data_IF_566800729366
#
_entry.id   IF_566800729366
#
_cell.length_a   1.000
_cell.length_b   1.000
_cell.length_c   1.000
_cell.angle_alpha   90.00
_cell.angle_beta   90.00
_cell.angle_gamma   90.00
#
_symmetry.space_group_name_H-M   'P 1'
#
loop_
_entity.id
_entity.type
_entity.pdbx_description
1 polymer ?
#
# COMPACT_ATOMS: atom_id res chain seq x y z
N UNK A 1 -0.32 -4.85 -8.74
CA UNK A 1 -0.43 -5.52 -9.45
C UNK A 1 0.29 -5.29 -10.58
N UNK A 2 1.79 -5.85 -11.05
CA UNK A 2 2.60 -5.51 -12.68
C UNK A 2 3.63 -6.58 -12.64
N UNK A 3 3.24 -7.65 -13.44
CA UNK A 3 3.72 -9.04 -13.66
C UNK A 3 4.36 -8.45 -14.64
N UNK A 4 5.80 -8.88 -15.21
CA UNK A 4 6.40 -9.04 -16.43
C UNK A 4 7.02 -9.80 -16.68
N UNK A 5 7.39 -10.52 -17.86
CA UNK A 5 8.40 -11.20 -18.42
C UNK A 5 9.86 -11.49 -18.38
N UNK A 6 10.36 -12.48 -18.34
CA UNK A 6 11.89 -12.58 -18.59
C UNK A 6 12.52 -11.64 -19.37
N UNK A 7 11.88 -10.65 -20.10
CA UNK A 7 12.55 -9.08 -21.13
C UNK A 7 11.64 -8.25 -20.39
N UNK A 8 11.28 -8.49 -19.22
CA UNK A 8 10.88 -6.85 -18.85
C UNK A 8 9.24 -6.02 -19.25
N UNK A 9 8.76 -6.79 -20.05
CA UNK A 9 7.89 -6.16 -20.90
C UNK A 9 6.40 -5.96 -19.85
N UNK A 10 5.42 -5.37 -19.92
CA UNK A 10 4.67 -5.84 -19.06
C UNK A 10 3.33 -7.05 -19.52
N UNK A 11 2.75 -8.12 -18.80
CA UNK A 11 2.06 -9.19 -19.72
C UNK A 11 0.46 -8.71 -19.47
N UNK A 12 -0.01 -8.08 -18.96
CA UNK A 12 -0.82 -7.41 -19.04
C UNK A 12 -1.20 -5.91 -18.02
N UNK A 13 -2.90 -5.44 -18.56
CA UNK A 13 -2.57 -3.95 -17.75
C UNK A 13 -2.38 -4.50 -16.41
N UNK A 14 -2.11 -3.53 -16.16
CA UNK A 14 -1.82 -3.56 -14.76
C UNK A 14 -2.93 -3.16 -13.46
N UNK A 15 -3.59 -3.63 -12.61
CA UNK A 15 -4.22 -3.68 -11.11
C UNK A 15 -4.02 -2.94 -10.47
N UNK A 16 -4.61 -1.98 -10.45
CA UNK A 16 -4.64 -0.88 -8.77
C UNK A 16 -5.08 -1.62 -7.63
N UNK A 17 -4.81 -0.72 -6.45
CA UNK A 17 -5.61 -0.97 -5.26
C UNK A 17 -7.17 -1.02 -5.28
N UNK A 18 -7.36 -0.56 -5.93
CA UNK A 18 -8.85 0.10 -6.23
C UNK A 18 -9.93 -1.14 -6.53
N UNK A 19 -8.92 -2.21 -7.42
CA UNK A 19 -9.95 -3.45 -8.13
C UNK A 19 -9.97 -4.69 -6.78
N UNK A 20 -11.22 -4.59 -6.78
CA UNK A 20 -11.73 -5.17 -5.21
C UNK A 20 -12.05 -7.07 -6.32
N UNK A 21 -11.71 -7.80 -7.26
CA UNK A 21 -12.15 -8.73 -8.04
C UNK A 21 -11.64 -10.05 -7.40
N UNK A 22 -10.91 -9.92 -5.91
CA UNK A 22 -9.71 -10.79 -5.42
C UNK A 22 -10.14 -11.47 -4.34
N UNK A 23 -11.31 -10.96 -3.99
CA UNK A 23 -12.29 -11.25 -2.86
C UNK A 23 -12.29 -13.18 -2.48
N UNK A 24 -12.30 -14.15 -2.91
CA UNK A 24 -11.99 -15.60 -3.33
C UNK A 24 -10.47 -15.56 -2.40
N UNK A 25 -9.06 -15.42 -3.89
CA UNK A 25 -8.10 -15.42 -3.11
C UNK A 25 -7.67 -14.79 -1.60
N UNK A 26 -8.02 -13.41 -1.53
CA UNK A 26 -7.52 -12.93 -0.20
C UNK A 26 -8.29 -13.75 0.87
N UNK A 27 -9.25 -14.39 1.18
CA UNK A 27 -9.89 -14.97 1.71
C UNK A 27 -9.73 -16.21 2.10
N UNK A 28 -9.00 -16.92 0.76
CA UNK A 28 -8.09 -18.61 0.56
C UNK A 28 -6.88 -17.90 1.85
N UNK A 29 -6.18 -16.92 1.20
CA UNK A 29 -4.64 -16.63 1.48
C UNK A 29 -5.25 -15.97 2.97
N UNK A 30 -5.84 -15.56 3.68
CA UNK A 30 -6.08 -15.52 4.65
C UNK A 30 -5.94 -16.81 5.79
N UNK A 31 -6.64 -17.40 5.53
CA UNK A 31 -6.66 -19.14 6.26
C UNK A 31 -5.91 -19.57 5.71
N UNK A 32 -4.98 -19.43 5.03
CA UNK A 32 -3.59 -20.65 4.93
C UNK A 32 -2.72 -19.55 5.96
N UNK A 33 -2.71 -18.91 5.69
CA UNK A 33 -1.16 -18.23 6.61
C UNK A 33 -1.56 -17.49 7.57
N UNK A 34 -2.87 -18.02 8.35
CA UNK A 34 -3.56 -17.19 9.57
C UNK A 34 -2.96 -15.72 9.57
N UNK A 35 -3.19 -15.22 8.74
CA UNK A 35 -2.89 -13.37 8.82
C UNK A 35 -3.62 -12.97 7.88
N UNK A 36 -4.04 -11.93 8.17
CA UNK A 36 -4.93 -10.99 7.25
C UNK A 36 -4.67 -10.28 5.49
N UNK A 37 -5.05 -11.48 4.63
CA UNK A 37 -4.64 -10.67 3.21
C UNK A 37 -5.84 -9.82 2.76
N UNK A 38 -5.75 -8.54 2.88
CA UNK A 38 -6.48 -7.30 1.95
C UNK A 38 -6.67 -7.69 0.78
N UNK A 39 -7.89 -7.70 0.22
CA UNK A 39 -8.37 -7.72 -1.22
C UNK A 39 -6.98 -7.01 -2.28
N UNK A 40 -6.62 -5.69 -1.77
CA UNK A 40 -5.92 -4.77 -2.66
C UNK A 40 -4.48 -5.32 -2.24
N UNK A 41 -4.40 -6.22 -1.69
CA UNK A 41 -2.59 -6.32 -2.03
C UNK A 41 -2.29 -7.25 -3.03
N UNK A 42 -1.15 -7.15 -3.35
CA UNK A 42 -0.76 -7.58 -4.76
C UNK A 42 -0.54 -9.39 -4.92
N UNK A 43 -0.15 -9.70 -4.14
CA UNK A 43 -0.54 -11.44 -3.75
C UNK A 43 -1.94 -11.51 -4.11
N UNK A 44 -2.48 -11.34 -3.71
CA UNK A 44 -4.18 -11.76 -3.78
C UNK A 44 -4.60 -11.15 -5.12
N UNK A 45 -4.05 -10.04 -5.81
CA UNK A 45 -4.11 -10.35 -7.50
C UNK A 45 -3.64 -11.87 -8.23
N UNK A 46 -2.34 -11.94 -7.60
CA UNK A 46 -1.85 -13.00 -8.13
C UNK A 46 -2.07 -14.35 -8.20
N UNK A 47 -3.08 -14.16 -6.99
CA UNK A 47 -3.40 -15.79 -6.59
C UNK A 47 -5.33 -15.91 -7.26
N UNK A 48 -5.47 -14.34 -6.88
CA UNK A 48 -6.75 -14.79 -8.51
C UNK A 48 -6.44 -14.72 -9.71
N UNK A 49 -5.35 -14.32 -10.13
CA UNK A 49 -4.95 -14.95 -11.85
C UNK A 49 -4.87 -16.43 -11.45
N UNK A 50 -3.76 -16.45 -10.41
CA UNK A 50 -3.94 -18.41 -10.61
C UNK A 50 -5.30 -19.03 -10.79
N UNK A 51 -6.10 -18.66 -9.59
CA UNK A 51 -7.71 -19.23 -9.78
C UNK A 51 -8.29 -18.84 -11.06
N UNK A 52 -8.10 -18.12 -11.83
CA UNK A 52 -8.87 -17.83 -13.06
C UNK A 52 -8.02 -18.35 -14.25
N UNK A 53 -7.20 -19.15 -13.79
CA UNK A 53 -6.12 -19.45 -15.22
C UNK A 53 -6.06 -18.87 -15.98
N UNK A 54 -5.27 -17.56 -15.65
CA UNK A 54 -4.61 -16.70 -16.71
C UNK A 54 -3.64 -16.98 -17.33
N UNK A 55 -3.56 -16.84 -18.45
CA UNK A 55 -2.47 -17.13 -19.17
C UNK A 55 -0.97 -16.68 -18.94
N UNK A 56 -1.14 -15.31 -18.40
CA UNK A 56 -0.29 -14.99 -18.16
C UNK A 56 0.60 -15.25 -16.85
N UNK A 57 0.44 -16.03 -16.24
CA UNK A 57 0.84 -16.15 -14.76
C UNK A 57 2.18 -17.35 -15.11
N UNK A 58 2.11 -18.28 -16.26
CA UNK A 58 3.17 -19.08 -16.65
C UNK A 58 4.54 -18.27 -16.76
N UNK A 59 4.15 -17.03 -17.20
CA UNK A 59 5.01 -16.33 -18.02
C UNK A 59 6.08 -14.85 -17.37
N UNK A 60 5.12 -14.81 -15.83
CA UNK A 60 5.82 -14.16 -14.91
C UNK A 60 7.40 -14.50 -14.45
N UNK A 61 7.88 -13.39 -15.08
CA UNK A 61 9.54 -13.70 -14.55
C UNK A 61 9.91 -12.72 -13.42
N UNK A 62 8.96 -11.40 -12.92
CA UNK A 62 9.43 -10.42 -12.08
C UNK A 62 7.80 -9.72 -11.73
N UNK A 63 7.42 -9.33 -10.70
CA UNK A 63 6.04 -8.97 -10.27
C UNK A 63 6.53 -8.11 -9.18
N UNK A 64 5.98 -6.82 -9.69
CA UNK A 64 5.86 -5.23 -8.04
C UNK A 64 4.68 -4.45 -8.41
N UNK A 65 5.24 -3.63 -7.67
CA UNK A 65 4.22 -2.22 -7.66
C UNK A 65 4.49 -0.93 -8.79
N UNK A 66 3.87 -0.15 -8.48
CA UNK A 66 4.42 1.15 -8.79
C UNK A 66 5.89 1.59 -8.90
N UNK A 67 5.58 1.64 -7.52
CA UNK A 67 7.30 2.05 -6.73
C UNK A 67 8.45 1.63 -7.35
N UNK A 68 8.75 0.49 -7.25
CA UNK A 68 9.12 -0.49 -7.35
C UNK A 68 9.30 -0.80 -8.73
N UNK A 69 8.18 -0.38 -9.83
CA UNK A 69 9.12 -0.59 -11.31
C UNK A 69 9.47 0.63 -12.04
N UNK A 70 9.10 2.25 -11.32
CA UNK A 70 9.81 3.11 -11.15
C UNK A 70 10.76 3.28 -11.07
N UNK A 71 11.40 2.67 -9.87
CA UNK A 71 12.65 2.53 -9.25
C UNK A 71 13.74 2.07 -10.10
N UNK A 72 13.28 0.46 -10.24
CA UNK A 72 13.55 -0.07 -11.43
C UNK A 72 13.80 0.65 -12.60
N UNK A 73 13.09 1.51 -13.82
CA UNK A 73 13.52 1.64 -14.70
C UNK A 73 14.36 3.17 -14.63
N UNK A 74 14.59 3.99 -12.79
CA UNK A 74 15.56 4.69 -12.86
C UNK A 74 16.94 4.33 -12.34
N UNK A 75 17.10 2.98 -12.04
CA UNK A 75 18.14 2.69 -11.54
C UNK A 75 18.81 0.80 -12.10
N UNK A 76 17.63 0.44 -12.96
CA UNK A 76 18.18 -1.10 -13.18
C UNK A 76 17.70 -2.32 -11.77
N UNK A 77 18.10 -1.44 -10.65
CA UNK A 77 17.41 -2.29 -9.37
C UNK A 77 16.00 -3.26 -9.57
N UNK A 78 16.40 -4.00 -8.87
CA UNK A 78 14.50 -4.82 -8.78
C UNK A 78 14.19 -4.94 -7.19
N UNK A 79 14.31 -3.61 -6.50
CA UNK A 79 14.14 -3.58 -4.94
C UNK A 79 12.72 -2.53 -4.75
N UNK A 80 12.22 -3.21 -3.35
CA UNK A 80 11.58 -2.57 -2.72
C UNK A 80 11.89 -1.95 -1.35
N UNK A 81 11.43 -0.54 -0.85
CA UNK A 81 11.24 -1.04 0.84
C UNK A 81 10.72 -1.77 1.31
N UNK A 82 10.51 -1.79 2.61
CA UNK A 82 9.98 -2.65 3.22
C UNK A 82 8.36 -2.87 3.55
N UNK A 83 8.56 -1.19 3.79
CA UNK A 83 6.92 -0.62 3.79
C UNK A 83 5.95 -0.66 2.42
N UNK A 84 6.55 -0.92 1.63
CA UNK A 84 5.93 -1.09 0.42
C UNK A 84 5.97 -2.33 0.15
N UNK A 85 6.85 -3.43 0.36
CA UNK A 85 6.78 -4.48 0.22
C UNK A 85 5.67 -5.61 1.10
N UNK A 86 5.47 -4.81 1.78
CA UNK A 86 4.58 -5.50 3.18
C UNK A 86 3.28 -5.26 2.72
N UNK A 87 2.59 -4.63 1.30
CA UNK A 87 1.77 -4.15 0.78
C UNK A 87 1.74 -5.11 -0.24
N UNK A 88 3.03 -5.96 -0.76
CA UNK A 88 2.82 -7.00 -1.80
C UNK A 88 2.64 -8.21 -1.09
N UNK A 89 3.05 -8.48 0.03
CA UNK A 89 3.36 -10.15 0.81
C UNK A 89 3.50 -9.75 2.19
N UNK A 90 3.24 -10.69 3.34
CA UNK A 90 3.47 -10.03 4.37
C UNK A 90 5.28 -10.49 4.88
N UNK A 91 5.55 -9.24 5.50
CA UNK A 91 7.12 -9.46 5.81
C UNK A 91 7.10 -9.90 7.42
N UNK A 92 7.88 -10.47 7.46
CA UNK A 92 8.56 -10.76 8.81
C UNK A 92 9.57 -9.96 9.56
N UNK A 93 9.16 -9.17 10.87
CA UNK A 93 9.71 -7.92 11.37
C UNK A 93 10.90 -8.21 12.23
N UNK A 94 11.35 -9.23 12.25
CA UNK A 94 12.67 -9.88 13.15
C UNK A 94 13.63 -10.13 11.86
N UNK A 95 13.46 -10.12 10.72
CA UNK A 95 14.35 -10.45 9.58
C UNK A 95 14.28 -9.61 8.55
N UNK A 96 13.03 -8.51 8.81
CA UNK A 96 12.42 -7.28 7.85
C UNK A 96 12.87 -7.61 6.11
N UNK A 97 12.24 -8.82 5.77
CA UNK A 97 12.25 -9.49 4.78
C UNK A 97 10.68 -10.64 4.61
N UNK A 98 10.49 -10.84 3.63
CA UNK A 98 9.56 -11.84 3.69
C UNK A 98 9.31 -12.68 4.25
N UNK A 99 7.82 -12.98 4.97
CA UNK A 99 8.12 -14.01 5.59
C UNK A 99 7.96 -15.36 5.24
N UNK A 100 9.51 -16.27 5.49
CA UNK A 100 9.92 -17.70 4.55
C UNK A 100 9.34 -18.32 4.84
N UNK A 101 7.90 -18.89 6.31
CA UNK A 101 6.64 -19.72 6.56
C UNK A 101 5.62 -19.47 5.23
N UNK A 102 5.35 -18.31 5.20
CA UNK A 102 4.20 -18.05 4.21
C UNK A 102 4.44 -18.20 2.86
N UNK A 103 5.75 -17.43 2.43
CA UNK A 103 6.48 -17.80 0.76
C UNK A 103 6.16 -19.58 0.87
N UNK A 104 6.78 -20.29 1.33
CA UNK A 104 6.58 -21.80 1.52
C UNK A 104 5.16 -22.39 1.32
N UNK A 105 4.55 -21.80 2.24
CA UNK A 105 2.99 -22.18 2.33
C UNK A 105 2.37 -21.74 1.12
N UNK A 106 2.84 -20.42 0.24
CA UNK A 106 2.49 -20.20 -0.69
C UNK A 106 2.77 -21.19 -1.73
N UNK A 107 4.04 -21.71 -2.21
CA UNK A 107 4.21 -22.34 -2.94
C UNK A 107 3.76 -23.62 -3.16
N UNK A 108 3.20 -24.13 -1.74
CA UNK A 108 2.52 -25.60 -1.48
C UNK A 108 1.06 -25.55 -1.59
N UNK A 109 0.65 -24.43 -2.45
CA UNK A 109 -0.83 -24.40 -2.27
C UNK A 109 -0.68 -25.25 -3.88
N UNK A 110 -2.22 -26.31 -3.72
CA UNK A 110 -2.08 -27.09 -4.96
C UNK A 110 -2.38 -26.24 -6.63
N UNK A 111 -3.04 -25.15 -6.17
CA UNK A 111 -3.30 -24.20 -7.80
C UNK A 111 -1.98 -23.63 -8.21
N UNK A 112 -0.96 -23.33 -6.97
CA UNK A 112 0.36 -23.08 -7.36
C UNK A 112 1.66 -23.92 -7.68
N UNK A 113 1.58 -25.07 -7.43
CA UNK A 113 2.61 -25.89 -7.20
C UNK A 113 3.16 -26.44 -8.89
N UNK A 114 2.20 -25.93 -9.52
CA UNK A 114 2.54 -26.39 -11.24
C UNK A 114 2.98 -25.20 -12.18
N UNK A 115 2.87 -24.26 -11.64
CA UNK A 115 3.94 -23.02 -12.07
C UNK A 115 5.47 -23.65 -11.77
N UNK A 116 6.45 -23.35 -13.01
CA UNK A 116 8.25 -23.48 -12.74
C UNK A 116 8.92 -22.32 -12.00
N UNK A 117 8.14 -21.42 -11.64
CA UNK A 117 8.70 -20.06 -10.58
C UNK A 117 8.26 -20.50 -9.43
N UNK A 118 9.37 -19.87 -8.28
CA UNK A 118 9.05 -19.93 -7.12
C UNK A 118 8.53 -18.17 -6.59
N UNK A 119 7.58 -17.91 -5.24
CA UNK A 119 7.25 -16.52 -5.32
C UNK A 119 8.52 -15.84 -5.05
N UNK A 120 9.29 -16.15 -3.98
CA UNK A 120 10.39 -15.70 -4.00
C UNK A 120 11.28 -15.26 -5.46
N UNK A 121 11.60 -15.89 -6.03
CA UNK A 121 12.24 -15.73 -7.15
C UNK A 121 11.46 -14.80 -8.51
N UNK A 122 10.30 -13.91 -8.33
CA UNK A 122 9.72 -13.51 -8.73
C UNK A 122 9.47 -11.88 -7.78
N UNK A 123 9.73 -11.50 -6.68
CA UNK A 123 9.50 -10.60 -5.90
C UNK A 123 11.00 -9.89 -5.79
N UNK A 124 10.56 -8.27 -5.78
CA UNK A 124 11.53 -7.80 -5.27
C UNK A 124 12.30 -8.18 -4.31
N UNK A 125 13.86 -7.14 -4.33
CA UNK A 125 14.70 -7.95 -3.16
C UNK A 125 13.64 -6.33 -1.95
N UNK A 126 13.89 -6.98 -1.02
CA UNK A 126 13.52 -6.05 0.48
C UNK A 126 14.70 -5.20 0.68
N UNK A 127 14.28 -4.00 0.52
CA UNK A 127 15.55 -3.13 1.88
C UNK A 127 14.60 -2.23 2.59
N UNK A 128 15.09 -1.99 3.63
CA UNK A 128 15.18 -1.07 4.77
C UNK A 128 15.34 0.37 4.25
N UNK A 129 14.69 1.48 5.02
CA UNK A 129 14.57 2.74 4.77
C UNK A 129 16.71 3.00 5.57
N UNK A 130 17.28 4.04 4.70
CA UNK A 130 18.45 4.32 4.88
C UNK A 130 19.65 3.14 4.15
N UNK A 131 19.09 2.08 3.63
CA UNK A 131 20.11 1.01 2.55
C UNK A 131 20.18 1.99 1.43
N UNK A 132 21.37 2.01 0.67
CA UNK A 132 21.62 1.53 -0.91
C UNK A 132 20.51 1.02 -1.92
N UNK A 133 19.72 1.69 -2.77
CA UNK A 133 18.80 1.06 -3.42
C UNK A 133 19.43 1.23 -5.11
N UNK A 134 20.58 1.55 -4.85
CA UNK A 134 21.53 1.66 -6.38
C UNK A 134 21.45 2.87 -6.70
N UNK A 135 21.92 3.72 -7.82
CA UNK A 135 22.08 4.82 -8.38
C UNK A 135 21.19 4.99 -9.25
N UNK A 136 21.01 6.96 -10.13
CA UNK A 136 20.07 6.43 -11.24
C UNK A 136 20.93 6.34 -12.35
N UNK A 137 20.45 6.03 -13.12
CA UNK A 137 21.16 5.59 -14.60
C UNK A 137 21.07 6.71 -15.63
N UNK A 138 22.22 6.78 -16.53
CA UNK A 138 21.96 7.25 -17.76
C UNK A 138 20.56 7.59 -18.35
N UNK A 139 19.95 6.14 -18.52
CA UNK A 139 18.64 6.15 -18.89
C UNK A 139 17.73 6.47 -18.11
N UNK A 140 17.92 6.38 -16.91
CA UNK A 140 16.54 7.01 -16.17
C UNK A 140 16.98 8.79 -15.82
N UNK A 141 18.19 9.09 -16.15
CA UNK A 141 18.02 10.01 -15.91
C UNK A 141 17.57 11.31 -17.22
N UNK A 142 18.13 10.57 -18.10
CA UNK A 142 17.27 10.74 -19.62
C UNK A 142 15.87 11.10 -19.16
N UNK A 143 15.46 9.66 -19.09
CA UNK A 143 13.84 9.69 -18.66
C UNK A 143 13.29 10.87 -17.86
N UNK A 144 13.87 10.94 -16.99
CA UNK A 144 13.47 12.53 -16.48
C UNK A 144 13.59 13.65 -16.45
N UNK A 145 14.63 13.80 -17.49
CA UNK A 145 14.91 15.16 -17.87
C UNK A 145 15.54 14.90 -19.39
N UNK A 146 14.96 14.78 -20.52
CA UNK A 146 15.35 15.17 -22.10
C UNK A 146 16.80 16.40 -21.85
N UNK A 147 16.75 17.62 -21.33
CA UNK A 147 17.24 18.27 -21.62
C UNK A 147 18.33 17.92 -21.03
N UNK A 148 18.71 17.11 -20.67
CA UNK A 148 20.34 16.61 -20.07
C UNK A 148 21.47 17.51 -19.08
N UNK A 149 20.81 18.04 -18.26
CA UNK A 149 21.01 18.59 -17.19
C UNK A 149 21.02 17.44 -15.82
N UNK A 150 20.24 16.34 -16.21
CA UNK A 150 20.08 15.86 -14.37
C UNK A 150 20.88 14.67 -15.27
N UNK A 151 22.89 14.63 -14.08
CA UNK A 151 23.65 13.81 -14.21
C UNK A 151 23.29 12.22 -13.43
N UNK A 152 23.45 11.36 -14.13
CA UNK A 152 23.35 9.93 -13.41
C UNK A 152 24.50 9.64 -12.43
N UNK A 153 24.30 8.70 -11.50
CA UNK A 153 25.26 8.80 -10.51
C UNK A 153 24.63 8.94 -8.85
N UNK A 154 23.52 9.34 -9.27
CA UNK A 154 22.64 10.48 -7.71
C UNK A 154 22.02 8.94 -7.18
N UNK A 155 22.49 8.85 -5.93
CA UNK A 155 21.97 7.68 -5.11
C UNK A 155 20.72 7.76 -4.63
N UNK A 156 19.81 6.48 -4.85
CA UNK A 156 18.54 6.60 -4.42
C UNK A 156 18.37 5.49 -3.26
N UNK A 157 17.37 6.04 -2.53
CA UNK A 157 16.92 5.01 -1.14
C UNK A 157 15.98 4.19 -2.12
N UNK A 158 15.56 2.82 -1.54
CA UNK A 158 14.50 2.07 -1.27
C UNK A 158 13.13 3.01 -1.81
N UNK A 159 12.60 2.36 -2.90
CA UNK A 159 10.95 2.88 -2.68
C UNK A 159 10.13 2.62 -2.01
N UNK A 160 9.58 4.09 -1.70
CA UNK A 160 8.66 3.27 -0.04
C UNK A 160 7.37 4.14 -0.94
N UNK A 161 5.95 3.21 -0.48
CA UNK A 161 4.40 4.07 -0.64
C UNK A 161 4.32 5.18 0.30
N UNK A 162 3.16 5.80 0.11
CA UNK A 162 2.67 7.41 0.42
C UNK A 162 2.28 6.97 2.01
N UNK A 163 2.32 6.13 2.84
CA UNK A 163 1.46 5.35 3.88
C UNK A 163 2.96 5.85 4.66
N UNK A 164 3.94 4.35 3.96
CA UNK A 164 5.31 4.75 5.00
C UNK A 164 6.17 5.86 4.99
N UNK A 165 5.90 6.82 3.86
CA UNK A 165 6.15 7.81 3.68
C UNK A 165 5.83 9.01 4.93
N UNK A 166 4.60 8.81 4.95
CA UNK A 166 3.31 9.81 5.70
C UNK A 166 4.10 9.15 7.32
N UNK A 167 4.33 8.45 7.43
CA UNK A 167 5.00 8.17 9.32
C UNK A 167 6.01 8.93 9.11
N UNK A 168 6.69 8.36 8.11
CA UNK A 168 8.51 9.15 8.50
C UNK A 168 8.05 10.50 8.36
N UNK A 169 7.29 11.45 8.14
CA UNK A 169 7.06 12.87 7.34
C UNK A 169 6.56 13.47 8.76
N UNK A 170 5.75 12.17 9.37
CA UNK A 170 4.76 12.80 10.91
C UNK A 170 5.46 12.46 12.45
N UNK A 171 6.93 11.84 12.05
CA UNK A 171 7.67 11.53 13.01
C UNK A 171 7.04 10.49 13.83
N UNK A 172 6.11 9.56 12.88
CA UNK A 172 5.46 8.17 13.95
C UNK A 172 6.08 7.06 13.63
N UNK A 173 7.00 6.84 13.45
CA UNK A 173 7.79 5.14 13.10
C UNK A 173 8.30 4.74 14.55
N UNK A 174 8.45 5.36 15.44
CA UNK A 174 8.44 4.83 16.78
C UNK A 174 7.55 3.77 17.61
N UNK A 175 7.92 2.52 18.18
CA UNK A 175 6.46 1.72 18.92
C UNK A 175 5.85 3.01 19.93
N UNK A 176 4.81 2.48 20.25
CA UNK A 176 4.15 3.34 20.47
C UNK A 176 3.00 4.51 19.92
N UNK A 177 3.53 4.93 18.88
CA UNK A 177 3.33 6.32 17.86
C UNK A 177 2.74 5.60 16.79
N UNK A 178 1.86 6.93 16.65
CA UNK A 178 0.65 6.50 14.76
C UNK A 178 0.95 7.88 14.59
N UNK A 179 -0.06 7.67 12.99
CA UNK A 179 -0.85 8.80 12.13
C UNK A 179 -2.17 8.79 11.83
N UNK A 180 -2.44 9.60 11.63
CA UNK A 180 -3.56 9.19 10.64
C UNK A 180 -3.85 10.04 9.53
N UNK A 181 -3.77 9.34 8.44
CA UNK A 181 -3.54 9.96 6.85
C UNK A 181 -5.39 10.72 6.50
N UNK A 182 -5.82 11.59 6.77
CA UNK A 182 -7.03 11.78 6.36
C UNK A 182 -6.94 12.54 4.68
N UNK A 183 -7.66 11.90 3.95
CA UNK A 183 -7.66 12.26 2.61
C UNK A 183 -9.26 12.04 2.01
N UNK A 184 -9.16 11.03 0.45
CA UNK A 184 -10.41 10.71 0.04
C UNK A 184 -10.96 9.68 0.73
N UNK A 185 -9.72 9.10 1.63
CA UNK A 185 -9.81 7.72 2.31
C UNK A 185 -9.25 8.29 3.57
N UNK A 186 -9.76 6.95 4.45
CA UNK A 186 -8.87 7.79 6.03
C UNK A 186 -8.46 6.55 6.59
N UNK A 187 -6.99 6.38 6.51
CA UNK A 187 -6.12 5.25 7.33
C UNK A 187 -5.40 5.75 8.95
N UNK A 188 -5.26 4.65 9.80
CA UNK A 188 -4.80 5.15 10.79
C UNK A 188 -3.96 3.73 11.42
N UNK A 189 -2.68 4.04 11.56
CA UNK A 189 -1.40 3.28 11.42
C UNK A 189 -1.00 3.73 12.90
N UNK A 190 -0.82 2.51 13.78
CA UNK A 190 -0.06 2.48 14.87
C UNK A 190 1.15 1.52 15.13
N UNK A 191 2.30 2.05 15.11
CA UNK A 191 3.31 1.04 15.52
C UNK A 191 3.16 0.19 16.76
N UNK A 192 3.06 -1.22 16.46
CA UNK A 192 2.99 -2.30 17.53
C UNK A 192 4.27 -2.31 18.52
N UNK A 193 4.11 -2.60 19.62
CA UNK A 193 5.38 -3.44 20.58
C UNK A 193 5.56 -4.86 20.11
N UNK A 194 4.32 -5.68 19.94
CA UNK A 194 4.56 -6.90 19.53
C UNK A 194 3.53 -7.28 18.54
N UNK A 195 4.09 -8.64 17.88
CA UNK A 195 2.63 -9.04 17.03
C UNK A 195 1.70 -9.12 17.43
N UNK A 196 0.73 -9.48 16.65
CA UNK A 196 -0.81 -9.35 16.76
C UNK A 196 -1.39 -11.05 17.30
N UNK A 197 -2.11 -11.51 18.09
CA UNK A 197 -2.47 -13.00 18.53
C UNK A 197 -3.46 -13.82 18.47
N UNK A 198 -4.00 -12.60 16.80
CA UNK A 198 -4.67 -13.20 16.10
C UNK A 198 -5.48 -12.75 14.85
N UNK A 199 -5.91 -13.26 14.03
CA UNK A 199 -6.62 -12.60 12.77
C UNK A 199 -7.19 -11.79 13.38
N UNK A 200 -7.16 -9.98 12.67
CA UNK A 200 -8.35 -9.77 12.61
C UNK A 200 -9.00 -8.93 11.44
N UNK A 201 -9.20 -9.38 10.37
CA UNK A 201 -9.76 -8.68 9.29
C UNK A 201 -10.12 -7.53 8.56
N UNK A 202 -10.31 -6.72 10.01
CA UNK A 202 -9.94 -4.96 9.89
C UNK A 202 -9.11 -4.53 10.16
N UNK A 203 -7.74 -4.78 10.49
CA UNK A 203 -6.80 -4.13 10.44
C UNK A 203 -5.68 -5.10 9.60
N UNK A 204 -5.23 -4.34 8.49
CA UNK A 204 -3.79 -4.48 7.96
C UNK A 204 -3.19 -4.84 8.20
N UNK A 205 -2.09 -5.98 8.26
CA UNK A 205 -0.80 -5.94 9.16
C UNK A 205 0.53 -5.10 8.35
N UNK A 206 1.09 -3.99 8.08
CA UNK A 206 2.42 -3.41 7.62
C UNK A 206 3.59 -3.49 8.10
N UNK A 207 4.61 -2.81 7.83
CA UNK A 207 5.62 -2.14 8.38
C UNK A 207 5.92 -0.85 7.94
N UNK A 208 6.50 0.16 8.86
CA UNK A 208 7.29 1.20 8.93
C UNK A 208 8.32 0.81 7.61
N UNK A 209 8.74 2.05 7.45
CA UNK A 209 10.12 1.93 5.95
C UNK A 209 11.23 1.53 6.73
N UNK A 210 11.32 1.47 8.34
CA UNK A 210 11.82 0.51 9.41
C UNK A 210 12.00 -0.66 9.03
N UNK A 211 10.99 -1.32 9.30
CA UNK A 211 10.40 -2.37 9.05
C UNK A 211 10.02 -3.12 10.45
N UNK A 212 9.46 -1.97 11.02
CA UNK A 212 8.68 -2.21 12.24
C UNK A 212 7.34 -2.34 12.08
N UNK A 213 6.77 -3.40 12.79
CA UNK A 213 5.04 -4.27 12.34
C UNK A 213 4.20 -2.62 12.67
N UNK A 214 3.22 -2.21 12.06
CA UNK A 214 2.23 -1.36 12.07
C UNK A 214 1.04 -2.35 11.78
N UNK A 215 -0.06 -1.86 12.83
CA UNK A 215 -1.79 -2.21 12.40
C UNK A 215 -2.41 -0.76 11.85
N UNK A 216 -2.69 -1.36 10.71
CA UNK A 216 -3.61 0.13 10.18
C UNK A 216 -4.97 -0.27 9.77
N UNK A 217 -5.52 0.42 10.00
CA UNK A 217 -7.08 0.72 9.72
C UNK A 217 -7.22 1.51 8.69
N UNK A 218 -8.04 1.18 7.17
CA UNK A 218 -8.37 1.89 6.30
C UNK A 218 -9.49 1.88 5.91
N UNK A 219 -10.19 3.26 6.00
CA UNK A 219 -11.66 3.49 5.37
C UNK A 219 -11.48 3.98 4.09
N UNK A 220 -12.30 4.02 2.94
CA UNK A 220 -12.84 4.45 2.20
C UNK A 220 -13.57 5.54 1.96
N UNK A 221 -14.01 5.79 3.17
CA UNK A 221 -15.30 6.97 3.65
C UNK A 221 -14.17 8.17 3.97
N UNK A 222 -14.10 9.44 3.58
CA UNK A 222 -13.64 10.25 4.96
C UNK A 222 -13.50 11.89 3.93
N UNK A 223 -13.13 12.41 3.42
CA UNK A 223 -13.39 13.68 2.73
C UNK A 223 -14.39 14.56 1.65
N UNK A 224 -14.65 13.33 1.42
CA UNK A 224 -15.53 13.02 0.26
C UNK A 224 -17.04 12.64 0.71
N UNK A 225 -17.12 12.38 1.77
CA UNK A 225 -18.65 12.49 2.55
C UNK A 225 -18.55 13.27 3.44
N UNK A 226 -17.67 14.06 4.28
CA UNK A 226 -17.64 15.26 5.09
C UNK A 226 -17.77 15.81 3.73
N UNK A 227 -17.68 16.35 2.63
CA UNK A 227 -17.65 17.18 1.60
C UNK A 227 -19.65 17.81 0.67
N UNK A 228 -19.41 16.10 0.91
CA UNK A 228 -21.21 15.77 0.77
C UNK A 228 -21.79 16.60 1.56
N UNK A 229 -21.74 16.18 3.22
CA UNK A 229 -22.56 16.43 3.92
C UNK A 229 -22.29 18.29 4.20
N UNK A 230 -21.20 18.32 4.23
CA UNK A 230 -20.88 19.99 4.22
C UNK A 230 -21.51 20.48 3.29
N UNK A 231 -21.35 20.51 1.71
CA UNK A 231 -22.26 20.71 0.65
C UNK A 231 -23.88 21.13 1.10
N UNK A 232 -24.26 20.03 1.70
CA UNK A 232 -25.77 19.61 1.81
C UNK A 232 -26.14 21.05 2.62
N UNK A 233 -25.68 21.19 3.87
CA UNK A 233 -26.04 22.40 4.69
C UNK A 233 -25.39 24.18 3.95
N UNK A 234 -24.93 23.84 3.27
CA UNK A 234 -24.61 25.28 2.09
C UNK A 234 -25.75 25.27 1.16
N UNK A 235 -26.15 23.89 0.56
CA UNK A 235 -27.47 24.39 0.06
C UNK A 235 -29.01 24.61 0.39
N UNK A 236 -28.61 24.03 1.89
CA UNK A 236 -29.71 24.24 2.61
C UNK A 236 -29.99 25.65 3.28
N UNK A 237 -28.72 26.33 3.17
CA UNK A 237 -28.41 27.70 3.56
C UNK A 237 -28.58 28.61 2.40
N UNK A 238 -28.25 28.32 1.06
CA UNK A 238 -28.72 29.17 0.02
C UNK A 238 -29.95 29.14 -0.39
N UNK A 239 -30.79 27.92 -0.53
CA UNK A 239 -32.12 27.92 -0.59
C UNK A 239 -33.10 28.67 0.62
N UNK A 240 -32.42 29.41 1.50
CA UNK A 240 -32.65 30.71 2.45
C UNK A 240 -32.04 32.39 2.01
N UNK A 241 -31.62 32.17 0.86
CA UNK A 241 -31.17 33.13 0.46
C UNK A 241 -29.81 33.94 0.97
N UNK A 242 -28.93 32.88 1.99
CA UNK A 242 -28.04 32.82 2.79
C UNK A 242 -26.72 32.55 2.06
N UNK A 243 -26.16 33.07 1.37
CA UNK A 243 -24.63 32.77 1.04
C UNK A 243 -23.77 32.44 1.69
N UNK A 244 -23.14 31.95 1.29
CA UNK A 244 -21.81 31.01 2.72
C UNK A 244 -20.87 30.45 1.37
N UNK A 245 -19.37 31.20 1.84
CA UNK A 245 -18.38 30.53 1.95
C UNK A 245 -17.92 29.04 2.38
N UNK A 246 -17.61 28.39 1.47
CA UNK A 246 -17.15 26.85 2.18
C UNK A 246 -16.26 26.76 3.03
N UNK A 247 -14.89 27.65 2.76
CA UNK A 247 -13.85 27.71 3.91
C UNK A 247 -14.19 27.96 5.21
N UNK A 248 -15.32 29.07 5.24
CA UNK A 248 -15.59 29.96 6.37
C UNK A 248 -16.65 28.44 6.96
N UNK A 249 -17.60 27.79 6.12
CA UNK A 249 -18.75 26.96 6.75
C UNK A 249 -17.81 25.95 7.02
N UNK A 250 -16.29 25.60 6.80
CA UNK A 250 -15.91 23.98 6.98
C UNK A 250 -15.36 24.67 8.34
N UNK A 251 -14.43 25.97 8.75
CA UNK A 251 -13.90 26.24 9.70
C UNK A 251 -15.02 26.45 10.99
N UNK A 252 -16.15 26.84 10.52
CA UNK A 252 -17.14 26.82 11.67
C UNK A 252 -17.67 25.53 12.00
N UNK A 253 -18.28 24.64 11.56
CA UNK A 253 -18.66 23.37 11.66
C UNK A 253 -17.26 22.57 12.36
N UNK A 254 -16.06 22.94 12.31
CA UNK A 254 -14.97 21.73 12.70
C UNK A 254 -14.83 22.64 14.51
N UNK A 255 -15.03 24.00 14.28
CA UNK A 255 -14.64 24.53 15.77
C UNK A 255 -16.30 24.02 16.63
N UNK A 256 -17.04 23.84 15.89
CA UNK A 256 -18.40 23.69 16.58
C UNK A 256 -18.13 22.22 16.73
N UNK A 257 -17.62 21.09 16.07
CA UNK A 257 -17.41 19.81 16.95
C UNK A 257 -16.31 19.59 17.86
N UNK A 258 -15.84 20.29 18.40
CA UNK A 258 -14.36 20.33 19.13
C UNK A 258 -15.26 20.62 20.40
N UNK A 259 -16.65 21.30 20.68
CA UNK A 259 -17.56 21.51 21.57
C UNK A 259 -18.49 20.38 22.08
N UNK A 260 -18.44 19.43 21.34
CA UNK A 260 -19.28 18.10 21.01
C UNK A 260 -18.41 17.19 22.22
N UNK A 261 -19.09 16.09 22.16
CA UNK A 261 -18.58 14.80 22.73
C UNK A 261 -17.70 14.11 21.56
N UNK A 262 -16.74 13.84 22.06
CA UNK A 262 -15.25 12.63 21.22
C UNK A 262 -15.78 11.85 21.09
N UNK A 263 -16.83 10.98 20.97
CA UNK A 263 -17.28 9.59 20.43
C UNK A 263 -18.31 10.01 19.61
N UNK A 264 -19.03 11.33 19.57
CA UNK A 264 -20.13 11.89 18.51
C UNK A 264 -21.42 11.32 19.07
N UNK A 265 -21.45 10.87 20.95
CA UNK A 265 -22.29 10.08 21.38
C UNK A 265 -23.02 8.49 20.87
N UNK A 266 -21.94 7.81 20.42
CA UNK A 266 -22.01 6.90 19.92
C UNK A 266 -22.79 6.64 18.31
N UNK A 267 -22.87 7.89 17.75
CA UNK A 267 -23.51 8.25 16.17
C UNK A 267 -22.37 7.52 14.86
N UNK A 268 -22.87 7.11 14.40
CA UNK A 268 -21.58 6.69 13.56
C UNK A 268 -22.23 7.24 11.90
N UNK A 269 -21.52 7.19 10.84
CA UNK A 269 -22.07 7.64 9.49
C UNK A 269 -21.04 6.66 8.62
#
# INVERSE_FOLDING_TARGET
YMPFDGKGELLVPFRTWRNTITGEAAAALTKEFSFNIPQRWSIAHLYQAILNGEEHVDKIAYFTTLAGYIHWKLTGEKVLGVGEASGMFPIDAKTRDYNRKMLAQFDALPAVGKYTWKLEEILPKVLVAGENAGTLTEEGAKLLDPSGRLEAGIPLCPPEGDAGTGMVATNSVAVRTGNVSAGTSVFAMVVLEEDLKAVHEELDMVTTPSGDTVAMVHCNNCTSDLNAWVGLFREFAENFGINVDMNELFGKLYNKALEGDKDCGGLLA
#
